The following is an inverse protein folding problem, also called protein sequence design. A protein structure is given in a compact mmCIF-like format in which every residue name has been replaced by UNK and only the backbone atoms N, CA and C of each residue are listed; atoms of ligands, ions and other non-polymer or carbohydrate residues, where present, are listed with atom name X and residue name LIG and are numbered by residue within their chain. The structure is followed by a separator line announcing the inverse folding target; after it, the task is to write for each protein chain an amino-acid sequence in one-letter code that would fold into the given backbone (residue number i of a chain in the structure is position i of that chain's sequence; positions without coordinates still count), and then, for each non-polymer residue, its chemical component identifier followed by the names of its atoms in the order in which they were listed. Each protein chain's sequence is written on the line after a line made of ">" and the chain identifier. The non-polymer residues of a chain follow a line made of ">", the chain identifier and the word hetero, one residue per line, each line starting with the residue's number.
data_IF_324257891751
#
_entry.id   IF_324257891751
#
_cell.length_a   1.000
_cell.length_b   1.000
_cell.length_c   1.000
_cell.angle_alpha   90.00
_cell.angle_beta   90.00
_cell.angle_gamma   90.00
#
_symmetry.space_group_name_H-M   'P 1'
#
loop_
_entity.id
_entity.type
_entity.pdbx_description
1 polymer ?
#
# COMPACT_ATOMS: atom_id res chain seq x y z
N UNK A 1 32.86 2.71 10.89
CA UNK A 1 32.45 3.84 10.67
C UNK A 1 31.68 4.91 9.09
N UNK A 2 31.95 3.79 7.83
CA UNK A 2 31.88 4.22 6.85
C UNK A 2 29.97 3.93 6.12
N UNK A 3 29.53 2.90 6.50
CA UNK A 3 28.29 2.19 6.14
C UNK A 3 27.35 3.49 6.82
N UNK A 4 27.33 3.61 7.88
CA UNK A 4 26.23 4.51 8.64
C UNK A 4 26.07 5.38 7.44
N UNK A 5 27.19 6.66 7.25
CA UNK A 5 27.84 7.79 6.72
C UNK A 5 27.04 7.39 5.14
N UNK A 6 27.62 6.48 4.31
CA UNK A 6 26.74 6.27 3.27
C UNK A 6 25.46 5.91 3.04
N UNK A 7 25.11 5.29 4.21
CA UNK A 7 23.40 5.31 4.49
C UNK A 7 22.93 6.20 4.64
N UNK A 8 23.24 7.57 5.66
CA UNK A 8 23.08 8.99 5.70
C UNK A 8 23.11 9.82 4.56
N UNK A 9 23.84 9.12 3.84
CA UNK A 9 24.23 10.43 2.56
C UNK A 9 23.67 9.67 1.70
N UNK A 10 23.13 8.55 1.03
CA UNK A 10 22.42 7.84 0.22
C UNK A 10 20.73 8.57 0.55
N UNK A 11 20.80 8.55 2.30
CA UNK A 11 19.50 9.20 2.74
C UNK A 11 19.54 10.74 3.00
N UNK A 12 20.17 11.60 2.21
CA UNK A 12 19.85 12.48 1.60
C UNK A 12 18.76 13.58 2.26
N UNK A 13 18.66 14.36 2.96
CA UNK A 13 17.41 15.17 3.26
C UNK A 13 16.44 15.27 1.90
N UNK A 14 17.10 15.57 1.28
CA UNK A 14 16.29 16.01 -0.44
C UNK A 14 15.33 14.32 -0.79
N UNK A 15 14.85 13.90 -0.39
CA UNK A 15 14.18 12.94 -0.85
C UNK A 15 13.67 12.68 -1.80
N UNK A 16 13.25 13.51 -2.60
CA UNK A 16 13.01 13.20 -3.90
C UNK A 16 13.98 13.47 -5.22
N UNK A 17 15.06 13.75 -4.91
CA UNK A 17 16.20 13.89 -5.72
C UNK A 17 16.95 12.75 -5.40
N UNK A 18 16.45 11.58 -4.65
CA UNK A 18 17.47 10.32 -4.26
C UNK A 18 16.73 9.65 -4.93
N UNK A 19 17.32 8.62 -5.72
CA UNK A 19 17.03 7.21 -6.42
C UNK A 19 16.43 6.58 -5.22
N UNK A 20 16.58 6.70 -3.96
CA UNK A 20 16.53 5.53 -2.49
C UNK A 20 14.67 6.00 -2.70
N UNK A 21 13.92 6.99 -2.72
CA UNK A 21 12.67 7.02 -2.22
C UNK A 21 11.75 6.38 -3.90
N UNK A 22 12.27 6.30 -4.67
CA UNK A 22 11.94 6.07 -5.84
C UNK A 22 11.69 4.43 -5.97
N UNK A 23 13.18 3.96 -5.58
CA UNK A 23 13.35 2.66 -5.39
C UNK A 23 12.25 2.09 -4.15
N UNK A 24 12.26 2.50 -3.25
CA UNK A 24 11.12 2.46 -2.11
C UNK A 24 9.47 2.18 -3.07
N UNK A 25 9.39 3.39 -3.37
CA UNK A 25 8.00 3.58 -4.27
C UNK A 25 7.74 2.25 -5.45
N UNK A 26 8.91 2.31 -5.90
CA UNK A 26 8.33 1.22 -7.26
C UNK A 26 8.56 -0.06 -6.54
N UNK A 27 8.98 -0.82 -5.60
CA UNK A 27 9.19 -1.86 -4.76
C UNK A 27 8.03 -2.13 -3.93
N UNK A 28 7.57 -0.85 -2.99
CA UNK A 28 6.29 -1.01 -2.08
C UNK A 28 4.79 -1.03 -3.46
N UNK A 29 4.81 -0.35 -4.55
CA UNK A 29 4.00 -0.96 -5.51
C UNK A 29 3.96 -2.00 -6.13
N UNK A 30 5.35 -2.79 -6.41
CA UNK A 30 5.14 -3.98 -7.13
C UNK A 30 4.61 -5.08 -6.01
N UNK A 31 4.96 -4.84 -4.85
CA UNK A 31 4.99 -5.75 -3.88
C UNK A 31 2.84 -5.48 -3.58
N UNK A 32 2.38 -4.90 -3.33
CA UNK A 32 1.28 -4.44 -3.15
C UNK A 32 0.66 -4.79 -4.67
N UNK A 33 0.70 -4.63 -5.47
CA UNK A 33 0.07 -4.73 -6.73
C UNK A 33 -0.44 -6.21 -6.90
N UNK A 34 1.35 -7.18 -6.09
CA UNK A 34 0.86 -8.75 -6.69
C UNK A 34 -0.20 -9.19 -5.31
N UNK A 35 0.28 -8.92 -4.82
CA UNK A 35 -0.60 -9.61 -2.80
C UNK A 35 -1.90 -8.58 -3.20
N UNK A 36 -2.97 -9.61 -3.76
CA UNK A 36 -4.16 -8.85 -3.19
C UNK A 36 -4.89 -9.83 -2.28
N UNK A 37 -5.30 -9.05 -1.02
CA UNK A 37 -6.10 -9.60 0.36
C UNK A 37 -5.12 -10.41 0.89
N UNK A 38 -3.26 -10.58 0.41
CA UNK A 38 -2.78 -11.90 0.78
C UNK A 38 -2.58 -12.58 0.13
N UNK A 39 -3.32 -12.80 -1.37
CA UNK A 39 -3.06 -14.14 -2.09
C UNK A 39 -2.74 -13.72 -2.78
N UNK A 40 -1.57 -14.31 -4.09
CA UNK A 40 -1.37 -13.71 -5.29
C UNK A 40 -2.44 -14.13 -6.19
N UNK A 41 -2.13 -12.80 -7.05
CA UNK A 41 -3.71 -12.31 -7.79
C UNK A 41 -3.43 -14.20 -9.58
N UNK A 42 -2.37 -14.42 -9.55
CA UNK A 42 -2.09 -15.74 -10.63
C UNK A 42 -3.17 -16.49 -9.85
N UNK A 43 -3.32 -16.88 -8.44
CA UNK A 43 -3.82 -17.99 -7.94
C UNK A 43 -5.84 -17.30 -8.42
N UNK A 44 -6.41 -16.46 -8.58
CA UNK A 44 -7.85 -15.90 -8.64
C UNK A 44 -7.76 -16.25 -10.41
N UNK A 45 -6.52 -15.73 -11.16
CA UNK A 45 -7.09 -16.28 -12.17
C UNK A 45 -6.75 -17.49 -12.80
N UNK A 46 -6.00 -18.75 -12.07
CA UNK A 46 -5.74 -20.09 -12.33
C UNK A 46 -7.34 -20.73 -11.97
N UNK A 47 -7.80 -20.47 -10.84
CA UNK A 47 -9.01 -20.79 -10.29
C UNK A 47 -10.19 -20.34 -11.60
N UNK A 48 -10.17 -19.06 -11.98
CA UNK A 48 -11.20 -18.88 -13.30
C UNK A 48 -10.86 -19.57 -14.20
N UNK A 49 -9.61 -20.43 -14.48
CA UNK A 49 -9.49 -21.16 -15.90
C UNK A 49 -9.98 -22.26 -15.66
N UNK A 50 -9.39 -22.94 -14.01
CA UNK A 50 -9.81 -24.45 -14.04
C UNK A 50 -11.42 -24.69 -13.56
N UNK A 51 -12.37 -23.78 -13.45
CA UNK A 51 -13.21 -23.95 -12.99
C UNK A 51 -14.17 -23.83 -11.17
N UNK A 52 -14.73 -24.17 -10.94
CA UNK A 52 -15.15 -24.39 -9.24
C UNK A 52 -14.83 -25.60 -8.81
N UNK A 53 -14.42 -26.24 -9.61
CA UNK A 53 -14.52 -28.06 -9.04
C UNK A 53 -13.14 -28.58 -9.35
N UNK A 54 -11.94 -27.48 -9.23
CA UNK A 54 -10.48 -27.96 -9.42
C UNK A 54 -9.88 -27.56 -7.96
N UNK A 55 -9.13 -28.06 -7.90
CA UNK A 55 -8.04 -28.22 -6.79
C UNK A 55 -7.66 -26.39 -6.44
N UNK A 56 -7.83 -25.94 -7.46
CA UNK A 56 -6.86 -24.31 -7.47
C UNK A 56 -8.15 -23.46 -7.22
N UNK A 57 -9.25 -23.96 -7.29
CA UNK A 57 -10.52 -22.89 -6.48
C UNK A 57 -10.66 -22.91 -5.17
N UNK A 58 -10.54 -24.43 -4.52
CA UNK A 58 -10.25 -25.03 -3.32
C UNK A 58 -9.29 -24.45 -2.31
N UNK A 59 -7.97 -25.02 -3.08
CA UNK A 59 -6.68 -23.70 -2.86
C UNK A 59 -6.97 -22.20 -2.43
N UNK A 60 -7.25 -21.38 -3.46
CA UNK A 60 -7.84 -20.19 -2.84
C UNK A 60 -8.36 -19.59 -1.82
N UNK A 61 -9.88 -20.72 -1.97
CA UNK A 61 -10.78 -20.41 -1.21
C UNK A 61 -10.23 -20.70 0.60
N UNK A 62 -9.34 -21.83 0.74
CA UNK A 62 -8.45 -22.02 1.82
C UNK A 62 -7.72 -20.31 2.06
N UNK A 63 -7.09 -20.48 1.18
CA UNK A 63 -5.89 -19.14 1.92
C UNK A 63 -6.78 -17.67 2.03
N UNK A 64 -7.90 -17.26 0.90
CA UNK A 64 -8.18 -16.31 1.50
C UNK A 64 -9.36 -16.60 2.92
N UNK A 65 -9.41 -17.46 2.82
CA UNK A 65 -10.19 -17.71 4.60
C UNK A 65 -8.98 -17.31 5.66
N UNK A 66 -8.15 -17.84 5.20
CA UNK A 66 -7.20 -17.90 6.40
C UNK A 66 -7.03 -16.43 6.73
N UNK A 67 -6.43 -15.96 5.36
CA UNK A 67 -6.17 -14.00 5.36
C UNK A 67 -7.26 -13.33 5.79
N UNK A 68 -8.21 -13.64 5.57
CA UNK A 68 -9.53 -12.98 5.91
C UNK A 68 -9.48 -13.15 7.32
N UNK A 69 -9.41 -14.64 7.80
CA UNK A 69 -9.54 -14.47 9.53
C UNK A 69 -8.34 -13.25 10.06
N UNK A 70 -7.54 -13.83 9.54
CA UNK A 70 -6.52 -12.58 10.02
C UNK A 70 -6.32 -10.60 9.98
N UNK A 71 -6.77 -10.39 9.00
CA UNK A 71 -7.16 -9.56 8.91
C UNK A 71 -8.01 -9.19 9.66
N UNK A 72 -9.20 -9.67 9.70
CA UNK A 72 -10.43 -9.18 11.21
C UNK A 72 -10.27 -9.27 12.31
N UNK A 73 -9.15 -10.47 12.74
CA UNK A 73 -8.56 -10.71 14.15
C UNK A 73 -7.58 -9.36 14.53
N UNK A 74 -7.01 -9.01 13.38
CA UNK A 74 -6.24 -7.47 13.77
C UNK A 74 -6.78 -6.48 14.00
N UNK A 75 -8.19 -6.34 12.92
CA UNK A 75 -8.98 -5.63 13.14
C UNK A 75 -9.54 -5.20 14.22
N UNK A 76 -10.36 -6.29 14.77
CA UNK A 76 -11.31 -6.57 16.11
C UNK A 76 -9.96 -6.34 17.23
N UNK A 77 -8.80 -6.56 17.67
CA UNK A 77 -8.48 -6.41 18.41
C UNK A 77 -7.24 -4.80 18.61
N UNK A 78 -6.64 -4.67 17.79
CA UNK A 78 -6.15 -3.56 17.57
C UNK A 78 -6.30 -2.08 16.90
N UNK A 79 -7.57 -2.59 15.95
CA UNK A 79 -7.75 -1.76 14.85
C UNK A 79 -8.47 0.00 15.08
N UNK A 80 -8.94 -0.20 16.84
CA UNK A 80 -8.55 1.59 17.74
C UNK A 80 -7.43 1.88 17.67
N UNK A 81 -6.44 1.17 18.19
CA UNK A 81 -5.07 1.41 17.77
C UNK A 81 -4.20 2.06 17.08
N UNK A 82 -4.48 1.45 16.18
CA UNK A 82 -4.21 1.06 14.62
C UNK A 82 -4.50 2.72 13.97
N UNK A 83 -5.65 2.83 14.04
CA UNK A 83 -6.15 3.99 13.57
C UNK A 83 -6.24 5.36 14.57
N UNK A 84 -5.81 5.34 15.70
CA UNK A 84 -5.76 6.22 16.38
C UNK A 84 -3.95 6.73 16.41
N UNK A 85 -3.17 5.70 16.08
CA UNK A 85 -2.06 6.09 16.10
C UNK A 85 -1.35 6.35 14.81
N UNK A 86 -2.40 5.55 14.12
CA UNK A 86 -1.67 5.77 12.16
C UNK A 86 -2.48 7.29 11.54
N UNK A 87 -3.55 7.46 12.12
CA UNK A 87 -4.12 9.16 11.69
C UNK A 87 -2.92 9.95 12.77
N UNK A 88 -2.86 9.79 13.90
CA UNK A 88 -1.53 10.59 14.32
C UNK A 88 -0.03 11.16 13.63
N UNK A 89 0.12 9.75 13.59
CA UNK A 89 1.48 9.68 13.08
C UNK A 89 1.27 10.63 11.24
N UNK A 90 0.53 9.79 10.50
CA UNK A 90 0.05 10.60 9.14
C UNK A 90 -0.27 12.20 9.38
N UNK A 91 -0.32 12.58 10.35
CA UNK A 91 -1.19 13.90 10.92
C UNK A 91 0.41 14.45 11.33
N UNK A 92 0.97 14.14 11.79
CA UNK A 92 2.13 15.03 12.00
C UNK A 92 3.23 15.03 10.99
N UNK A 93 3.26 13.43 9.91
CA UNK A 93 3.68 13.81 8.83
C UNK A 93 3.03 15.00 7.79
N UNK A 94 2.32 15.02 7.89
CA UNK A 94 1.69 16.30 7.09
C UNK A 94 2.23 18.21 7.60
N UNK A 95 1.73 17.80 8.60
CA UNK A 95 2.67 19.00 9.71
C UNK A 95 3.71 19.40 9.25
N UNK A 96 4.56 18.64 9.44
CA UNK A 96 6.20 18.43 9.57
C UNK A 96 6.31 18.33 8.13
N UNK A 97 6.00 17.95 7.42
CA UNK A 97 5.96 18.05 5.41
C UNK A 97 5.50 19.16 4.81
N UNK A 98 4.36 20.15 5.74
CA UNK A 98 3.45 20.92 4.86
C UNK A 98 3.70 22.55 5.47
N UNK A 99 3.74 22.36 6.71
CA UNK A 99 4.00 23.65 7.57
C UNK A 99 5.77 23.65 7.73
N UNK A 100 6.45 22.93 8.22
CA UNK A 100 7.56 22.57 8.41
C UNK A 100 8.48 22.96 7.36
N UNK A 101 7.95 22.01 6.09
CA UNK A 101 8.86 22.16 4.87
C UNK A 101 9.85 20.90 5.16
N UNK A 102 9.58 20.05 5.56
CA UNK A 102 10.42 19.27 5.92
C UNK A 102 10.61 17.33 4.73
N UNK A 103 11.45 17.89 3.92
CA UNK A 103 10.71 17.23 2.46
C UNK A 103 10.82 15.57 2.97
N UNK A 104 11.47 15.44 3.63
CA UNK A 104 11.83 13.30 4.05
C UNK A 104 10.09 13.07 4.65
N UNK A 105 9.73 14.08 5.06
CA UNK A 105 8.01 13.94 6.35
C UNK A 105 7.22 13.83 5.08
N UNK A 106 7.59 14.80 3.89
CA UNK A 106 6.45 14.70 2.41
C UNK A 106 6.21 13.03 2.15
N UNK A 107 7.56 12.54 1.58
CA UNK A 107 7.63 11.71 1.34
C UNK A 107 7.52 10.19 2.05
N UNK A 108 7.53 10.18 3.45
CA UNK A 108 6.82 9.46 4.42
C UNK A 108 5.58 9.53 4.46
N UNK A 109 4.85 10.64 4.40
CA UNK A 109 3.20 10.88 4.06
C UNK A 109 2.85 10.05 2.68
N UNK A 110 3.32 10.72 1.54
CA UNK A 110 3.50 10.25 0.47
C UNK A 110 2.98 8.88 0.21
N UNK A 111 4.38 7.98 0.69
CA UNK A 111 4.21 6.71 0.82
C UNK A 111 2.68 5.81 1.65
N UNK A 112 3.22 6.41 3.38
CA UNK A 112 1.96 6.10 3.84
C UNK A 112 0.67 6.24 3.74
N UNK A 113 0.44 7.40 3.62
CA UNK A 113 -0.67 7.88 3.30
C UNK A 113 -1.92 6.92 2.61
N UNK A 114 -1.55 6.85 0.78
CA UNK A 114 -2.01 5.31 0.42
C UNK A 114 -1.95 4.32 0.38
N UNK A 115 -1.03 3.30 1.09
CA UNK A 115 -1.06 2.71 2.02
C UNK A 115 -2.06 2.08 2.89
N UNK A 116 -2.44 3.35 4.08
CA UNK A 116 -3.01 3.79 4.86
C UNK A 116 -4.93 3.03 4.05
N UNK A 117 -4.96 3.61 3.05
CA UNK A 117 -6.30 3.51 2.12
C UNK A 117 -5.85 2.37 1.55
N UNK A 118 -5.28 1.21 0.88
CA UNK A 118 -5.07 0.15 0.44
C UNK A 118 -5.19 -1.19 1.89
N UNK A 119 -4.90 -0.75 2.90
CA UNK A 119 -5.26 -1.35 4.42
C UNK A 119 -6.70 -1.53 4.46
N UNK A 120 -7.29 0.02 4.87
CA UNK A 120 -8.59 0.06 5.08
C UNK A 120 -9.59 -0.85 4.10
N UNK A 121 -9.83 -0.90 2.72
CA UNK A 121 -9.94 -1.80 1.75
C UNK A 121 -9.43 -2.86 1.91
N UNK A 122 -8.19 -3.60 2.28
CA UNK A 122 -8.30 -4.84 2.29
C UNK A 122 -9.54 -5.24 3.91
N UNK A 123 -9.24 -4.15 4.72
CA UNK A 123 -10.02 -4.70 6.35
C UNK A 123 -11.57 -4.90 5.22
N UNK A 124 -12.29 -3.90 4.64
CA UNK A 124 -13.64 -3.45 4.07
C UNK A 124 -13.91 -5.06 3.60
N UNK A 125 -12.91 -5.03 2.56
CA UNK A 125 -13.07 -6.35 1.56
C UNK A 125 -13.10 -7.70 2.25
N UNK A 126 -12.46 -7.72 3.60
CA UNK A 126 -12.12 -9.50 4.53
C UNK A 126 -13.50 -9.15 4.77
N UNK A 127 -14.05 -7.76 5.61
CA UNK A 127 -15.39 -7.89 6.88
C UNK A 127 -16.60 -8.49 5.60
N UNK A 128 -16.53 -7.58 4.17
CA UNK A 128 -17.79 -8.55 3.19
C UNK A 128 -17.64 -9.68 2.57
N UNK A 129 -16.45 -10.04 2.26
CA UNK A 129 -16.46 -11.78 2.21
C UNK A 129 -16.71 -12.26 3.98
N UNK A 130 -16.66 -12.33 4.52
CA UNK A 130 -16.95 -12.92 5.82
C UNK A 130 -18.26 -12.77 6.01
N UNK A 131 -18.32 -11.74 5.59
CA UNK A 131 -20.47 -11.23 6.32
C UNK A 131 -21.65 -11.62 5.42
N UNK A 132 -20.91 -11.54 3.88
CA UNK A 132 -21.65 -12.18 3.01
C UNK A 132 -21.10 -13.89 2.54
N UNK A 133 -20.71 -14.44 2.92
CA UNK A 133 -20.21 -15.86 2.92
C UNK A 133 -19.88 -15.93 1.33
N UNK A 134 -18.86 -15.24 1.14
CA UNK A 134 -18.47 -15.32 -0.88
C UNK A 134 -17.71 -16.08 -1.06
N UNK A 135 -18.08 -16.98 -1.61
CA UNK A 135 -17.31 -18.38 -2.03
C UNK A 135 -17.41 -18.04 -3.87
N UNK A 136 -16.63 -19.34 -4.27
CA UNK A 136 -16.38 -19.00 -5.63
C UNK A 136 -16.43 -18.31 -6.66
N UNK A 137 -17.16 -17.68 -7.72
CA UNK A 137 -17.01 -16.94 -8.63
C UNK A 137 -17.45 -15.53 -8.22
N UNK A 138 -18.36 -15.46 -7.04
CA UNK A 138 -18.48 -14.14 -6.41
C UNK A 138 -17.38 -13.65 -5.51
N UNK A 139 -16.48 -14.42 -5.01
CA UNK A 139 -15.37 -14.07 -4.40
C UNK A 139 -14.59 -13.69 -5.60
N UNK A 140 -13.95 -14.38 -6.41
CA UNK A 140 -13.45 -13.90 -7.37
C UNK A 140 -13.36 -12.70 -8.23
N UNK A 141 -14.66 -12.09 -8.20
CA UNK A 141 -15.27 -10.93 -8.45
C UNK A 141 -14.82 -9.86 -7.22
N UNK A 142 -14.87 -10.73 -6.09
CA UNK A 142 -14.63 -9.32 -5.29
C UNK A 142 -13.38 -9.05 -4.81
N UNK A 143 -12.50 -10.20 -5.05
CA UNK A 143 -10.76 -9.93 -5.31
C UNK A 143 -10.46 -9.35 -6.42
N UNK A 144 -10.70 -9.16 -7.32
CA UNK A 144 -10.59 -8.72 -8.96
C UNK A 144 -10.98 -7.59 -8.54
N UNK A 145 -12.25 -6.76 -7.95
CA UNK A 145 -12.46 -5.38 -7.62
C UNK A 145 -11.58 -4.69 -6.54
N UNK A 146 -10.95 -5.34 -5.72
CA UNK A 146 -10.28 -5.06 -4.88
C UNK A 146 -8.56 -4.49 -4.99
N UNK A 147 -8.16 -5.56 -6.20
CA UNK A 147 -7.05 -5.41 -6.90
C UNK A 147 -7.53 -4.23 -8.06
N UNK A 148 -8.47 -3.55 -8.72
CA UNK A 148 -8.23 -2.62 -9.37
C UNK A 148 -8.86 -1.34 -8.11
N UNK A 149 -8.92 -1.54 -7.15
CA UNK A 149 -9.18 -0.64 -6.30
C UNK A 149 -7.34 -0.09 -5.83
N UNK A 150 -6.80 -1.16 -5.79
CA UNK A 150 -5.43 -1.04 -5.19
C UNK A 150 -4.48 -0.43 -6.21
N UNK A 151 -4.84 -1.24 -7.58
CA UNK A 151 -3.86 -0.40 -8.73
C UNK A 151 -4.73 0.94 -8.96
N UNK A 152 -5.81 1.24 -8.53
CA UNK A 152 -5.97 2.86 -8.94
C UNK A 152 -5.79 3.73 -7.70
N UNK A 153 -5.53 3.13 -6.46
CA UNK A 153 -5.17 3.93 -5.58
C UNK A 153 -3.75 4.30 -6.11
N UNK A 154 -2.80 3.08 -6.30
CA UNK A 154 -0.81 3.15 -6.68
C UNK A 154 -0.97 4.10 -7.82
N UNK A 155 -1.72 4.11 -9.08
CA UNK A 155 -1.69 5.03 -10.13
C UNK A 155 -1.57 6.49 -9.66
N UNK A 156 -2.95 6.55 -8.87
CA UNK A 156 -2.93 8.06 -8.41
C UNK A 156 -1.31 8.75 -7.63
N UNK A 157 -1.80 7.65 -6.75
CA UNK A 157 -0.58 8.02 -5.62
C UNK A 157 1.37 8.43 -6.44
N UNK A 158 1.10 7.30 -7.33
CA UNK A 158 2.77 7.09 -7.99
C UNK A 158 2.89 8.79 -8.70
N UNK A 159 1.55 9.09 -9.51
CA UNK A 159 1.44 10.57 -10.36
C UNK A 159 1.39 11.68 -9.35
N UNK A 160 0.36 11.36 -8.26
CA UNK A 160 0.55 12.75 -7.31
C UNK A 160 1.83 12.69 -6.64
N UNK A 161 2.72 11.80 -6.23
CA UNK A 161 4.03 11.94 -5.85
C UNK A 161 5.34 11.94 -6.95
N UNK A 162 4.76 11.86 -8.16
CA UNK A 162 6.19 12.44 -9.41
C UNK A 162 5.87 13.52 -9.12
N UNK A 163 4.65 14.38 -9.69
CA UNK A 163 4.27 16.01 -9.74
C UNK A 163 5.22 16.66 -8.47
N UNK A 164 4.52 16.00 -7.07
CA UNK A 164 4.84 16.40 -6.38
C UNK A 164 6.47 16.69 -6.27
N UNK A 165 7.40 15.38 -6.48
CA UNK A 165 8.72 15.06 -6.40
C UNK A 165 9.56 16.12 -7.40
N UNK A 166 8.79 16.34 -8.17
CA UNK A 166 9.25 17.31 -9.47
C UNK A 166 9.29 18.58 -9.24
N UNK A 167 7.97 19.05 -8.57
CA UNK A 167 8.11 20.73 -7.93
C UNK A 167 9.05 20.58 -6.96
N UNK A 168 9.10 19.87 -5.67
CA UNK A 168 10.59 20.19 -4.73
C UNK A 168 11.44 19.88 -5.75
N UNK A 169 12.21 18.95 -6.31
CA UNK A 169 13.45 18.93 -7.38
C UNK A 169 13.95 20.44 -8.34
N UNK A 170 12.31 21.40 -8.42
CA UNK A 170 13.02 22.19 -9.27
C UNK A 170 12.85 23.47 -8.09
N UNK A 171 12.04 23.71 -7.67
CA UNK A 171 11.75 25.06 -6.23
C UNK A 171 13.48 24.71 -6.13
N UNK A 172 13.69 23.98 -5.45
CA UNK A 172 15.46 23.82 -5.16
C UNK A 172 16.49 24.16 -6.04
N UNK A 173 16.54 23.51 -7.13
CA UNK A 173 17.23 24.07 -8.28
C UNK A 173 17.00 25.77 -8.58
N UNK A 174 15.72 26.25 -8.52
CA UNK A 174 15.64 27.94 -9.15
C UNK A 174 16.02 28.52 -8.14
N UNK A 175 16.02 27.92 -6.57
CA UNK A 175 16.10 28.84 -5.95
C UNK A 175 17.76 29.20 -5.51
N UNK A 176 18.80 28.24 -6.33
CA UNK A 176 20.33 28.17 -5.79
C UNK A 176 20.81 27.50 -4.24
N UNK A 177 21.65 26.28 -5.19
CA UNK A 177 22.37 25.68 -3.73
C UNK A 177 23.16 26.87 -3.15
#
# INVERSE_FOLDING_TARGET
>A
MDWYRIVFETIDMRSFSNLWFWIALAVMWSSTSHWVLGVPFDMVVRARRTGTDGPAAADLEELVRINVTRILYIAEEAGLWIVAIGSAVLTGLAVLGWVYWIEFAQACFLLGFPMSMVGLLSVVTAARIRREGLGGPAMWRRLSMHRLGTQIIGMVSIVVTALWGMFMNMSVNVLGG
#
